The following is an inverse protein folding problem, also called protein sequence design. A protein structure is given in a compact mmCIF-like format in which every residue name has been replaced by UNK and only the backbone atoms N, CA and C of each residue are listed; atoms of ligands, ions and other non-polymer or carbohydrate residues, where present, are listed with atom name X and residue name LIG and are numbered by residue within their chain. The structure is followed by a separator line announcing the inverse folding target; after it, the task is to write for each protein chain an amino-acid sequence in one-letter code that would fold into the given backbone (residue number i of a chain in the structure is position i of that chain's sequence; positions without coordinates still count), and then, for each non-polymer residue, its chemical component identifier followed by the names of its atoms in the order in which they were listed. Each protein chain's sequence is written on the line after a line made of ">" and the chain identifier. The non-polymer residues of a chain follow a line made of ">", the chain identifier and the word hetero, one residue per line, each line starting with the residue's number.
data_IF_197595811803
#
_entry.id   IF_197595811803
#
_cell.length_a   1.000
_cell.length_b   1.000
_cell.length_c   1.000
_cell.angle_alpha   90.00
_cell.angle_beta   90.00
_cell.angle_gamma   90.00
#
_symmetry.space_group_name_H-M   'P 1'
#
loop_
_entity.id
_entity.type
_entity.pdbx_description
1 polymer ?
#
# COMPACT_ATOMS: atom_id res chain seq x y z
N UNK A 1 14.98 1.54 -4.43
CA UNK A 1 14.64 0.04 -5.26
C UNK A 1 13.36 -0.39 -6.06
N UNK A 2 13.74 -1.00 -7.36
CA UNK A 2 12.65 -1.25 -7.88
C UNK A 2 12.54 -2.71 -8.08
N UNK A 3 11.23 -2.98 -7.23
CA UNK A 3 10.89 -4.96 -7.50
C UNK A 3 10.13 -5.10 -8.85
N UNK A 4 10.40 -6.03 -9.68
CA UNK A 4 9.32 -6.10 -10.47
C UNK A 4 9.24 -7.90 -10.88
N UNK A 5 8.04 -8.68 -10.33
CA UNK A 5 8.05 -9.81 -10.34
C UNK A 5 6.73 -10.52 -10.03
N UNK A 6 6.27 -11.49 -10.88
CA UNK A 6 4.56 -12.25 -10.89
C UNK A 6 4.81 -11.95 -9.19
N UNK A 7 5.03 -12.53 -8.17
CA UNK A 7 4.87 -12.81 -6.95
C UNK A 7 6.27 -11.90 -6.06
N UNK A 8 5.66 -10.74 -5.25
CA UNK A 8 6.65 -10.24 -4.23
C UNK A 8 5.92 -10.40 -3.06
N UNK A 9 7.19 -11.54 -2.25
CA UNK A 9 7.29 -11.78 -1.00
C UNK A 9 8.75 -11.48 -0.55
N UNK A 10 8.64 -10.16 0.20
CA UNK A 10 10.10 -9.75 0.44
C UNK A 10 9.98 -8.68 2.39
N UNK A 11 10.23 -8.86 3.29
CA UNK A 11 10.02 -7.91 4.18
C UNK A 11 11.49 -6.84 3.77
N UNK A 12 10.73 -5.76 3.86
CA UNK A 12 11.56 -5.08 2.89
C UNK A 12 12.40 -3.49 3.67
N UNK A 13 13.38 -3.45 4.21
CA UNK A 13 13.74 -1.93 4.76
C UNK A 13 14.46 -1.38 3.35
N UNK A 14 13.90 -0.28 3.60
CA UNK A 14 14.21 0.81 2.37
C UNK A 14 14.03 1.99 2.44
N UNK A 15 14.60 3.40 2.09
CA UNK A 15 14.52 4.49 2.05
C UNK A 15 12.88 4.50 1.11
N UNK A 16 13.26 3.91 -0.23
CA UNK A 16 12.19 3.95 -1.04
C UNK A 16 12.30 2.90 -1.72
N UNK A 17 11.28 2.31 -2.09
CA UNK A 17 11.06 1.36 -2.75
C UNK A 17 9.55 1.08 -3.58
N UNK A 18 9.80 0.95 -5.15
CA UNK A 18 8.33 0.75 -6.22
C UNK A 18 8.76 -0.29 -6.42
N UNK A 19 7.29 -1.30 -6.22
CA UNK A 19 6.58 -2.60 -6.36
C UNK A 19 5.88 -2.37 -7.68
N UNK A 20 6.15 -3.51 -8.42
CA UNK A 20 4.92 -3.83 -9.69
C UNK A 20 5.13 -5.38 -9.85
N UNK A 21 4.13 -5.94 -8.97
CA UNK A 21 3.57 -7.51 -8.94
C UNK A 21 2.10 -7.50 -9.49
N UNK A 22 1.60 -8.36 -9.87
CA UNK A 22 0.60 -8.81 -9.84
C UNK A 22 -0.08 -9.44 -8.47
N UNK A 23 0.38 -10.13 -7.75
CA UNK A 23 -0.12 -10.17 -6.57
C UNK A 23 1.35 -9.34 -5.84
N UNK A 24 0.95 -8.83 -4.42
CA UNK A 24 1.68 -8.17 -3.78
C UNK A 24 1.86 -8.24 -2.27
N UNK A 25 2.36 -9.05 -1.92
CA UNK A 25 2.22 -9.45 -0.34
C UNK A 25 3.71 -9.17 0.48
N UNK A 26 3.90 -8.14 0.93
CA UNK A 26 4.68 -7.17 1.90
C UNK A 26 4.74 -6.85 3.33
N UNK A 27 5.02 -7.42 3.95
CA UNK A 27 5.65 -6.54 5.36
C UNK A 27 6.13 -5.56 5.29
N UNK A 28 6.55 -4.04 5.01
CA UNK A 28 7.60 -3.14 4.89
C UNK A 28 7.42 -2.25 5.35
N UNK A 29 8.79 -1.65 5.78
CA UNK A 29 8.72 -0.40 5.98
C UNK A 29 9.94 0.27 5.51
N UNK A 30 9.13 1.52 5.39
CA UNK A 30 9.46 2.39 4.00
C UNK A 30 9.55 3.97 4.53
N UNK A 31 10.32 4.84 4.00
CA UNK A 31 10.44 5.91 4.09
C UNK A 31 8.81 6.49 3.12
N UNK A 32 9.64 6.07 1.35
CA UNK A 32 8.62 6.15 0.53
C UNK A 32 8.07 4.61 -0.18
N UNK A 33 7.00 4.54 -0.12
CA UNK A 33 6.56 3.03 -0.94
C UNK A 33 5.84 3.21 -1.81
N UNK A 34 6.21 3.02 -3.02
CA UNK A 34 5.09 2.68 -4.56
C UNK A 34 4.71 1.74 -4.63
N UNK A 35 3.59 1.17 -4.55
CA UNK A 35 2.66 -0.21 -5.22
C UNK A 35 2.06 -0.52 -6.39
N UNK A 36 2.46 -0.92 -7.42
CA UNK A 36 1.12 -1.18 -8.35
C UNK A 36 0.87 -2.77 -8.66
N UNK A 37 -0.46 -3.29 -7.97
CA UNK A 37 -0.41 -4.34 -8.37
C UNK A 37 -2.27 -4.67 -8.42
N UNK A 38 -2.68 -5.56 -8.98
CA UNK A 38 -4.34 -5.86 -9.38
C UNK A 38 -4.60 -6.28 -7.72
N UNK A 39 -4.05 -6.74 -6.91
CA UNK A 39 -4.16 -7.78 -5.68
C UNK A 39 -3.09 -6.67 -4.32
N UNK A 40 -3.91 -6.00 -3.90
CA UNK A 40 -2.46 -5.45 -2.90
C UNK A 40 -3.16 -5.95 -1.41
N UNK A 41 -2.18 -6.60 -0.90
CA UNK A 41 -2.46 -7.35 0.75
C UNK A 41 -1.08 -7.18 1.51
N UNK A 42 -0.87 -5.73 2.20
CA UNK A 42 -0.08 -5.61 2.96
C UNK A 42 0.33 -4.90 4.16
N UNK A 43 0.32 -5.58 5.34
CA UNK A 43 1.00 -4.63 6.64
C UNK A 43 2.17 -3.72 6.30
N UNK A 44 1.58 -2.32 6.42
CA UNK A 44 2.60 -1.53 6.34
C UNK A 44 2.96 -0.49 6.93
N UNK A 45 4.67 -0.11 7.20
CA UNK A 45 4.82 1.04 8.16
C UNK A 45 5.27 2.37 7.05
N UNK A 46 5.01 3.18 6.84
CA UNK A 46 5.82 3.97 5.80
C UNK A 46 5.34 5.97 6.31
N UNK A 47 6.33 6.40 5.72
CA UNK A 47 5.90 7.91 6.10
C UNK A 47 5.17 8.55 4.71
N UNK A 48 5.65 7.68 3.84
CA UNK A 48 4.18 8.22 2.47
C UNK A 48 3.91 6.76 2.23
N UNK A 49 3.02 6.54 1.90
CA UNK A 49 2.71 5.47 0.65
C UNK A 49 1.73 5.75 -0.39
N UNK A 50 2.28 5.44 -1.63
CA UNK A 50 0.91 5.50 -2.74
C UNK A 50 1.06 3.85 -3.17
N UNK A 51 -0.33 3.42 -2.99
CA UNK A 51 -0.66 2.13 -3.90
C UNK A 51 -1.76 2.42 -5.09
N UNK A 52 -1.55 1.84 -6.23
CA UNK A 52 -2.44 1.63 -7.23
C UNK A 52 -2.93 0.43 -7.73
N UNK A 53 -4.13 -0.30 -7.05
CA UNK A 53 -4.74 -1.33 -7.27
C UNK A 53 -6.27 -1.14 -7.12
N UNK A 54 -6.85 -2.25 -7.98
CA UNK A 54 -8.65 -2.53 -7.97
C UNK A 54 -8.90 -3.01 -6.85
N UNK A 55 -8.37 -4.15 -5.68
CA UNK A 55 -8.83 -4.28 -5.14
C UNK A 55 -7.53 -4.44 -3.73
N UNK A 56 -7.64 -3.32 -2.74
CA UNK A 56 -6.95 -3.42 -1.72
C UNK A 56 -7.04 -3.56 0.00
N UNK A 57 -6.72 -4.43 0.09
CA UNK A 57 -6.79 -4.69 2.04
C UNK A 57 -5.44 -4.46 2.59
N UNK A 58 -5.40 -3.52 3.16
CA UNK A 58 -4.33 -3.32 3.95
C UNK A 58 -4.72 -2.73 5.21
N UNK A 59 -4.16 -3.28 6.70
CA UNK A 59 -3.57 -2.47 8.37
C UNK A 59 -2.31 -1.35 7.64
N UNK A 60 -2.52 0.36 7.47
CA UNK A 60 -1.23 0.90 7.33
C UNK A 60 -1.20 1.86 8.38
N UNK A 61 0.05 1.91 8.94
CA UNK A 61 0.45 3.27 9.66
C UNK A 61 1.21 3.82 8.58
N UNK A 62 0.64 5.18 8.30
CA UNK A 62 1.10 5.96 7.58
C UNK A 62 1.16 7.66 7.62
N UNK A 63 1.81 8.91 7.79
CA UNK A 63 2.01 9.68 7.85
C UNK A 63 1.11 10.63 6.46
N UNK A 64 1.79 10.09 5.46
CA UNK A 64 0.82 10.22 4.02
C UNK A 64 0.50 9.14 3.39
N UNK A 65 -0.93 8.81 2.73
CA UNK A 65 -1.23 7.84 2.34
C UNK A 65 -1.94 8.30 1.33
N UNK A 66 -2.07 7.62 0.09
CA UNK A 66 -2.33 7.94 -1.63
C UNK A 66 -2.93 6.20 -2.21
N UNK A 67 -4.08 6.20 -1.69
CA UNK A 67 -4.88 5.18 -2.61
C UNK A 67 -5.37 5.34 -3.78
N UNK A 68 -5.49 4.63 -4.47
CA UNK A 68 -6.51 4.55 -5.72
C UNK A 68 -6.91 3.17 -6.32
N UNK A 69 -8.32 2.60 -6.04
CA UNK A 69 -8.60 1.46 -5.89
C UNK A 69 -10.03 1.48 -6.45
N UNK A 70 -10.62 0.42 -6.89
CA UNK A 70 -12.05 0.18 -6.99
C UNK A 70 -12.71 -0.09 -5.90
N UNK A 71 -11.75 -0.93 -5.02
CA UNK A 71 -12.55 -1.70 -3.87
C UNK A 71 -11.68 -1.55 -3.20
N UNK A 72 -11.60 -1.22 -1.71
CA UNK A 72 -10.86 -0.87 -0.66
C UNK A 72 -11.45 -1.29 0.54
N UNK A 73 -10.57 -1.99 1.67
CA UNK A 73 -10.87 -2.62 2.61
C UNK A 73 -9.79 -2.23 4.16
N UNK A 74 -9.76 -1.08 4.28
CA UNK A 74 -8.40 -0.48 5.20
C UNK A 74 -8.55 0.15 6.28
N UNK A 75 -7.67 -0.41 7.05
CA UNK A 75 -7.66 -0.01 8.50
C UNK A 75 -6.15 1.11 9.11
N UNK A 76 -6.63 2.33 8.98
CA UNK A 76 -5.64 3.04 9.19
C UNK A 76 -4.85 4.31 10.27
N UNK A 77 -4.34 4.09 10.46
CA UNK A 77 -3.54 5.39 11.18
C UNK A 77 -2.77 6.74 10.70
N UNK A 78 -3.68 7.89 10.04
CA UNK A 78 -2.90 8.72 8.68
C UNK A 78 -3.23 9.83 9.09
N UNK A 79 -2.24 11.08 9.06
CA UNK A 79 -2.06 12.29 9.51
C UNK A 79 -2.70 12.91 8.31
N UNK A 80 -2.51 12.23 6.82
CA UNK A 80 -3.32 12.93 5.83
C UNK A 80 -3.17 11.41 4.52
N UNK A 81 -4.80 11.74 4.21
CA UNK A 81 -5.38 10.54 3.55
C UNK A 81 -5.86 11.16 2.77
N UNK A 82 -5.58 10.26 0.96
CA UNK A 82 -5.99 10.37 0.33
C UNK A 82 -6.33 9.41 -0.61
N UNK A 83 -8.31 9.11 -0.49
CA UNK A 83 -8.28 7.54 -1.27
C UNK A 83 -9.50 8.57 -2.68
N UNK A 84 -8.95 7.61 -3.34
CA UNK A 84 -9.93 7.69 -4.69
C UNK A 84 -10.44 6.09 -4.83
N UNK A 85 -11.71 5.91 -4.55
CA UNK A 85 -12.34 4.58 -4.49
C UNK A 85 -13.84 4.78 -4.93
N UNK A 86 -14.83 4.03 -4.97
CA UNK A 86 -16.09 4.13 -5.38
C UNK A 86 -16.42 3.44 -4.40
N UNK A 87 -15.94 2.37 -3.68
CA UNK A 87 -16.43 1.06 -2.83
C UNK A 87 -15.23 1.01 -1.77
N UNK A 88 -14.58 2.36 -0.62
CA UNK A 88 -14.03 2.83 -0.04
C UNK A 88 -14.56 2.46 1.90
N UNK A 89 -13.57 1.25 2.40
CA UNK A 89 -14.44 1.35 4.09
C UNK A 89 -13.01 1.39 4.29
N UNK A 90 -13.20 2.68 5.36
CA UNK A 90 -12.15 2.52 6.31
C UNK A 90 -12.84 3.28 7.79
N UNK A 91 -11.96 2.28 8.39
CA UNK A 91 -11.76 2.10 9.81
C UNK A 91 -10.74 2.74 10.63
N UNK A 92 -10.82 3.86 10.81
CA UNK A 92 -9.63 4.83 11.45
C UNK A 92 -9.55 4.58 13.06
N UNK A 93 -8.06 3.88 13.65
CA UNK A 93 -8.09 3.11 14.90
C UNK A 93 -8.48 4.95 15.49
#
# INVERSE_FOLDING_TARGET
>A
LSVNSSFCQQPSLATALSVNSPLCQQPSLSTALSVNSPLCQQPSLSTALSVNSPLCQQPSLSTALSVNSSFCQQLFLSTALSVNSPLCSTSSL
#
